data_IF_977985663859
#
_entry.id   IF_977985663859
#
_cell.length_a   1.000
_cell.length_b   1.000
_cell.length_c   1.000
_cell.angle_alpha   90.00
_cell.angle_beta   90.00
_cell.angle_gamma   90.00
#
_symmetry.space_group_name_H-M   'P 1'
#
loop_
_entity.id
_entity.type
_entity.pdbx_description
1 polymer ?
#
# COMPACT_ATOMS: atom_id res chain seq x y z
N UNK A 1 -6.60 9.18 -12.87
CA UNK A 1 -6.50 8.52 -11.74
C UNK A 1 -7.16 7.95 -10.81
N UNK A 2 -8.49 6.90 -10.52
CA UNK A 2 -8.95 7.03 -9.48
C UNK A 2 -8.79 5.35 -8.95
N UNK A 3 -7.30 5.20 -7.64
CA UNK A 3 -7.82 4.01 -7.56
C UNK A 3 -9.00 3.08 -7.02
N UNK A 4 -8.93 1.94 -7.42
CA UNK A 4 -10.18 1.38 -6.66
C UNK A 4 -10.12 1.22 -5.64
N UNK A 5 -11.17 0.52 -5.21
CA UNK A 5 -11.53 -0.15 -3.45
C UNK A 5 -10.44 -1.55 -3.53
N UNK A 6 -10.68 -2.12 -4.18
CA UNK A 6 -10.15 -3.27 -4.49
C UNK A 6 -8.25 -3.09 -3.95
N UNK A 7 -7.80 -1.97 -5.26
CA UNK A 7 -6.24 -1.43 -4.88
C UNK A 7 -6.11 -0.58 -3.69
N UNK A 8 -7.04 0.22 -2.94
CA UNK A 8 -6.80 0.56 -1.71
C UNK A 8 -6.78 -0.38 -0.53
N UNK A 9 -7.85 -1.65 -0.57
CA UNK A 9 -7.70 -2.62 0.31
C UNK A 9 -6.41 -3.44 -0.41
N UNK A 10 -5.81 -3.52 -1.09
CA UNK A 10 -4.75 -4.45 -1.56
C UNK A 10 -3.51 -4.00 -0.72
N UNK A 11 -3.32 -2.74 -0.61
CA UNK A 11 -2.08 -1.78 -0.44
C UNK A 11 -2.30 -1.38 1.57
N UNK A 12 -3.67 -1.44 1.68
CA UNK A 12 -3.79 -1.75 2.95
C UNK A 12 -3.60 -3.01 3.70
N UNK A 13 -3.71 -3.63 3.15
CA UNK A 13 -3.49 -5.07 3.59
C UNK A 13 -2.07 -5.32 3.53
N UNK A 14 -1.38 -4.89 2.43
CA UNK A 14 0.09 -5.23 2.69
C UNK A 14 0.90 -3.96 3.65
N UNK A 15 0.26 -3.67 4.12
CA UNK A 15 0.84 -2.58 5.26
C UNK A 15 0.42 -3.12 6.50
N UNK A 16 -0.35 -3.49 6.89
CA UNK A 16 -1.02 -4.26 7.88
C UNK A 16 0.24 -5.13 8.27
N UNK A 17 0.34 -6.26 6.99
CA UNK A 17 0.85 -7.54 6.85
C UNK A 17 2.55 -6.81 7.60
N UNK A 18 3.31 -5.64 6.64
CA UNK A 18 4.11 -5.14 6.92
C UNK A 18 4.33 -4.75 8.60
N UNK A 19 3.60 -3.96 9.02
CA UNK A 19 3.28 -3.51 11.11
C UNK A 19 3.59 -4.64 11.17
N UNK A 20 3.08 -6.03 11.04
CA UNK A 20 2.46 -7.05 12.04
C UNK A 20 4.14 -7.80 11.97
N UNK A 21 4.75 -7.92 10.80
CA UNK A 21 6.11 -8.08 10.14
C UNK A 21 7.22 -7.87 11.15
N UNK A 22 7.29 -6.93 11.49
CA UNK A 22 7.86 -5.18 12.28
C UNK A 22 7.37 -5.47 13.68
N UNK A 23 6.65 -6.06 14.13
CA UNK A 23 6.10 -6.31 15.59
C UNK A 23 6.40 -7.74 16.00
N UNK A 24 7.25 -8.48 15.04
CA UNK A 24 7.58 -9.95 15.37
C UNK A 24 6.19 -10.84 15.11
N UNK A 25 5.03 -10.46 14.43
CA UNK A 25 4.40 -11.75 14.17
C UNK A 25 4.46 -12.25 12.47
N UNK A 26 4.61 -13.36 13.24
CA UNK A 26 4.86 -14.42 11.80
C UNK A 26 3.95 -14.12 10.68
N UNK A 27 2.74 -14.48 11.04
CA UNK A 27 1.47 -13.99 9.70
C UNK A 27 0.60 -13.39 10.88
N UNK A 28 -0.95 -13.05 9.95
CA UNK A 28 -1.83 -12.89 10.11
C UNK A 28 -3.14 -13.23 9.40
N UNK A 29 -3.89 -13.49 10.39
CA UNK A 29 -5.31 -14.59 10.18
C UNK A 29 -5.97 -13.27 9.06
N UNK A 30 -6.61 -14.13 8.16
CA UNK A 30 -7.76 -12.89 6.91
C UNK A 30 -8.51 -12.45 7.96
N UNK A 31 -9.00 -13.31 8.88
CA UNK A 31 -10.50 -12.39 10.00
C UNK A 31 -10.08 -11.29 10.79
N UNK A 32 -8.72 -11.54 10.87
CA UNK A 32 -8.10 -10.71 11.68
C UNK A 32 -7.71 -9.28 11.22
N UNK A 33 -7.64 -9.36 9.54
CA UNK A 33 -7.16 -8.20 8.55
C UNK A 33 -8.45 -8.01 8.40
N UNK A 34 -9.95 -8.83 8.12
CA UNK A 34 -10.99 -8.27 7.64
C UNK A 34 -11.97 -7.76 9.06
N UNK A 35 -11.64 -7.68 9.82
CA UNK A 35 -11.81 -7.14 11.50
C UNK A 35 -11.93 -6.22 10.99
N UNK A 36 -9.84 -5.65 11.41
CA UNK A 36 -9.96 -4.66 11.47
C UNK A 36 -9.81 -3.21 9.97
N UNK A 37 -9.97 -3.54 9.01
CA UNK A 37 -9.94 -3.08 7.79
C UNK A 37 -11.75 -2.91 7.40
N UNK A 38 -12.29 -3.69 8.37
CA UNK A 38 -13.81 -3.47 8.39
C UNK A 38 -14.66 -4.20 6.78
N UNK A 39 -13.94 -4.83 6.43
CA UNK A 39 -14.02 -5.80 4.97
C UNK A 39 -14.88 -7.40 5.18
N UNK A 40 -15.67 -7.55 4.22
CA UNK A 40 -15.70 -8.90 3.95
C UNK A 40 -14.90 -9.86 4.07
N UNK A 41 -14.66 -11.43 4.49
CA UNK A 41 -13.09 -11.93 4.81
C UNK A 41 -12.98 -12.29 3.17
N UNK A 42 -14.39 -12.75 2.54
CA UNK A 42 -14.07 -13.28 1.25
C UNK A 42 -13.95 -12.57 0.04
N UNK A 43 -13.81 -10.81 0.30
CA UNK A 43 -13.79 -10.14 -0.80
C UNK A 43 -12.10 -9.66 -0.67
N UNK A 44 -11.63 -9.36 1.02
CA UNK A 44 -10.13 -9.32 1.19
C UNK A 44 -9.42 -11.05 0.65
N UNK A 45 -10.19 -12.32 0.86
CA UNK A 45 -9.60 -13.34 0.54
C UNK A 45 -9.18 -13.41 -1.21
N UNK A 46 -10.36 -12.68 -2.04
CA UNK A 46 -9.23 -12.47 -3.66
C UNK A 46 -8.77 -11.65 -3.57
N UNK A 47 -8.41 -10.50 -3.01
CA UNK A 47 -7.57 -9.42 -3.13
C UNK A 47 -5.58 -10.50 -3.01
N UNK A 48 -5.97 -11.52 -1.75
CA UNK A 48 -4.90 -12.25 -1.85
C UNK A 48 -4.55 -12.95 -2.30
N UNK A 49 -5.76 -13.61 -2.89
CA UNK A 49 -5.67 -14.47 -4.57
C UNK A 49 -4.58 -13.59 -5.34
N UNK A 50 -4.71 -12.79 -5.82
CA UNK A 50 -3.89 -11.97 -6.85
C UNK A 50 -2.51 -11.89 -6.20
N UNK A 51 -2.34 -11.07 -4.93
CA UNK A 51 -0.79 -10.95 -3.98
C UNK A 51 -0.31 -12.39 -4.10
N UNK A 52 -1.10 -13.41 -3.65
CA UNK A 52 -0.31 -14.44 -3.87
C UNK A 52 0.06 -14.89 -5.40
N UNK A 53 -0.70 -14.86 -5.97
CA UNK A 53 -0.13 -15.20 -7.68
C UNK A 53 1.39 -14.31 -8.15
N UNK A 54 1.49 -13.35 -7.42
CA UNK A 54 2.44 -12.39 -7.67
C UNK A 54 3.33 -12.32 -7.16
N UNK A 55 3.37 -13.22 -5.99
CA UNK A 55 4.53 -13.46 -5.08
C UNK A 55 4.55 -12.17 -3.36
N UNK A 56 3.73 -11.67 -3.80
CA UNK A 56 3.67 -10.41 -2.71
C UNK A 56 3.60 -10.94 -1.16
N UNK A 57 2.89 -12.00 -1.23
CA UNK A 57 2.16 -12.50 -0.24
C UNK A 57 2.09 -14.08 -0.24
N UNK A 58 2.63 -14.75 1.00
CA UNK A 58 2.10 -16.18 1.37
C UNK A 58 1.54 -16.52 2.04
N UNK A 59 0.92 -17.89 1.88
CA UNK A 59 0.03 -18.44 2.96
C UNK A 59 0.37 -19.75 3.51
N UNK A 60 -0.29 -19.97 4.56
CA UNK A 60 0.01 -21.27 5.51
C UNK A 60 -1.88 -21.43 5.89
N UNK A 61 -1.84 -22.93 5.32
CA UNK A 61 -3.55 -23.56 6.52
C UNK A 61 -3.19 -24.36 7.66
N UNK A 62 -4.16 -24.28 8.54
CA UNK A 62 -4.30 -24.40 9.28
C UNK A 62 -4.77 -23.86 10.35
N UNK A 63 -4.70 -24.18 11.79
CA UNK A 63 -5.32 -23.43 12.98
C UNK A 63 -4.07 -21.88 13.35
N UNK A 64 -3.13 -21.89 12.92
CA UNK A 64 -1.54 -20.78 13.37
C UNK A 64 -1.47 -21.09 11.69
N UNK A 65 -2.33 -20.92 11.11
CA UNK A 65 -2.54 -20.50 9.40
C UNK A 65 -2.48 -18.76 9.20
N UNK A 66 -2.13 -18.22 8.18
CA UNK A 66 -2.63 -16.83 7.79
C UNK A 66 -1.76 -16.40 6.74
N UNK A 67 -1.71 -15.52 6.60
CA UNK A 67 -1.10 -14.56 5.16
C UNK A 67 0.69 -14.07 5.90
N UNK A 68 1.63 -14.08 5.23
CA UNK A 68 3.20 -13.12 5.37
C UNK A 68 2.91 -12.48 4.07
N UNK A 69 4.61 -11.90 4.40
CA UNK A 69 4.86 -10.82 3.07
C UNK A 69 5.91 -12.20 2.61
N UNK A 70 5.41 -12.21 1.12
CA UNK A 70 6.32 -13.27 0.25
C UNK A 70 7.67 -12.92 -0.06
N UNK A 71 7.91 -11.00 0.06
CA UNK A 71 9.40 -10.60 -0.54
C UNK A 71 9.51 -9.81 0.74
N UNK A 72 10.82 -9.45 0.77
CA UNK A 72 11.23 -8.10 1.65
C UNK A 72 10.27 -7.19 1.24
N UNK A 73 9.98 -5.86 2.22
CA UNK A 73 9.29 -4.84 2.43
C UNK A 73 10.03 -3.94 1.11
N UNK A 74 11.68 -3.85 1.47
CA UNK A 74 12.38 -2.66 0.35
C UNK A 74 11.90 -3.03 -1.05
N UNK A 75 11.02 -4.48 -1.50
CA UNK A 75 11.12 -5.06 -3.24
C UNK A 75 9.74 -4.90 -3.16
N UNK A 76 8.71 -4.00 -2.32
CA UNK A 76 7.14 -4.41 -2.66
C UNK A 76 7.24 -2.31 -2.88
N UNK A 77 7.13 -2.12 -4.35
CA UNK A 77 7.01 -0.93 -4.54
C UNK A 77 4.95 -1.01 -4.89
N UNK A 78 4.76 0.35 -4.45
CA UNK A 78 3.29 0.59 -4.08
C UNK A 78 2.69 1.00 -6.13
N UNK A 79 3.77 1.84 -6.54
CA UNK A 79 3.30 1.50 -8.20
C UNK A 79 3.01 -0.04 -8.88
N UNK A 80 4.35 -1.06 -8.22
CA UNK A 80 4.06 -1.98 -9.06
C UNK A 80 2.40 -2.88 -8.39
N UNK A 81 2.23 -3.08 -7.06
CA UNK A 81 0.95 -3.36 -6.50
C UNK A 81 -0.54 -2.94 -7.37
N UNK A 82 -0.27 -1.40 -7.33
CA UNK A 82 -1.61 -0.50 -7.87
C UNK A 82 -1.74 -0.97 -9.73
N UNK A 83 -0.34 -1.48 -10.45
CA UNK A 83 -0.76 -1.84 -11.82
C UNK A 83 -1.12 -3.51 -11.68
N UNK A 84 -0.66 -4.25 -10.87
CA UNK A 84 -1.39 -5.89 -10.72
C UNK A 84 -2.64 -5.55 -10.30
N UNK A 85 -3.18 -4.63 -9.34
CA UNK A 85 -4.77 -4.75 -9.26
C UNK A 85 -5.55 -4.23 -9.82
N UNK A 86 -5.22 -2.65 -10.21
CA UNK A 86 -6.07 -2.15 -11.36
C UNK A 86 -5.86 -1.75 -12.14
N UNK A 87 -5.13 -2.16 -12.97
CA UNK A 87 -3.60 -1.86 -14.04
C UNK A 87 -3.31 -0.73 -14.67
N UNK A 88 -2.96 0.08 -15.38
CA UNK A 88 -2.32 0.84 -15.85
C UNK A 88 -2.19 1.91 -15.36
N UNK A 89 -1.21 3.00 -14.64
CA UNK A 89 -1.17 3.93 -13.93
C UNK A 89 -1.57 5.05 -15.38
N UNK A 90 -2.50 5.32 -15.98
CA UNK A 90 -2.53 6.19 -16.79
C UNK A 90 -3.82 6.93 -16.84
N UNK A 91 -4.01 8.45 -16.84
CA UNK A 91 -5.28 9.10 -16.69
C UNK A 91 -6.28 8.52 -18.34
N UNK A 92 -5.67 8.44 -19.31
CA UNK A 92 -6.27 8.22 -20.63
C UNK A 92 -5.55 7.65 -21.22
N UNK A 93 -6.11 6.44 -22.20
CA UNK A 93 -5.76 4.94 -22.88
C UNK A 93 -4.25 5.44 -23.48
N UNK A 94 -4.34 6.42 -24.65
CA UNK A 94 -3.51 7.03 -25.11
C UNK A 94 -2.25 7.19 -24.65
N UNK A 95 -2.18 7.84 -23.35
CA UNK A 95 -0.68 7.93 -22.59
C UNK A 95 -0.26 6.61 -21.71
N UNK A 96 -0.88 5.13 -22.46
CA UNK A 96 -0.35 4.31 -21.33
C UNK A 96 0.69 3.53 -21.80
N UNK A 97 1.52 2.94 -20.71
CA UNK A 97 2.82 2.00 -21.46
C UNK A 97 2.18 0.68 -21.66
N UNK A 98 1.10 0.33 -20.65
CA UNK A 98 0.72 -1.11 -20.41
C UNK A 98 -0.69 -1.31 -21.12
N UNK A 99 -1.20 -1.07 -21.65
CA UNK A 99 -2.56 -0.64 -22.66
C UNK A 99 -2.94 0.20 -23.18
N UNK A 100 -1.84 0.27 -23.77
CA UNK A 100 -2.26 2.00 -25.14
C UNK A 100 -3.49 1.14 -25.92
N UNK A 101 -4.01 2.51 -25.76
CA UNK A 101 -5.18 2.84 -27.13
C UNK A 101 -5.39 4.22 -27.72
N UNK A 102 -4.87 3.55 -29.17
CA UNK A 102 -5.38 5.22 -29.98
C UNK A 102 -6.63 5.49 -29.74
N UNK A 103 -6.57 7.28 -29.34
CA UNK A 103 -7.75 8.23 -29.03
C UNK A 103 -8.55 8.43 -30.40
N UNK A 104 -9.54 8.86 -30.22
CA UNK A 104 -10.34 9.23 -31.74
C UNK A 104 -9.83 10.99 -31.85
N UNK A 105 -9.08 11.18 -31.43
CA UNK A 105 -7.98 12.64 -31.73
C UNK A 105 -7.84 12.48 -33.15
N UNK A 106 -8.17 13.33 -34.27
CA UNK A 106 -7.64 13.89 -35.78
C UNK A 106 -5.84 13.72 -35.44
N UNK A 107 -5.37 14.54 -34.43
CA UNK A 107 -3.98 14.36 -34.55
C UNK A 107 -3.46 14.09 -32.81
N UNK A 108 -2.99 12.60 -32.81
CA UNK A 108 -2.63 12.28 -31.63
C UNK A 108 -1.31 12.55 -31.76
N UNK A 109 -0.17 13.34 -32.50
CA UNK A 109 1.13 13.58 -32.55
C UNK A 109 1.11 15.23 -31.80
N UNK A 110 0.27 15.83 -32.27
CA UNK A 110 0.26 17.40 -31.81
C UNK A 110 -0.51 17.72 -30.89
N UNK A 111 -1.31 16.73 -30.07
CA UNK A 111 -2.54 16.78 -28.97
C UNK A 111 -1.98 17.08 -27.91
N UNK A 112 -2.16 18.46 -27.49
CA UNK A 112 -1.34 19.08 -26.13
C UNK A 112 -2.27 18.51 -24.70
N UNK A 113 -3.32 17.97 -24.81
CA UNK A 113 -4.20 16.82 -23.86
C UNK A 113 -2.80 15.72 -23.91
N UNK A 114 -2.67 15.27 -24.44
CA UNK A 114 -1.84 14.14 -24.61
C UNK A 114 -0.53 14.75 -24.26
N UNK A 115 -0.31 15.41 -24.40
CA UNK A 115 1.16 15.66 -23.67
C UNK A 115 1.46 15.80 -22.24
N UNK A 116 0.58 17.15 -21.97
CA UNK A 116 -0.25 17.25 -20.31
C UNK A 116 -0.44 15.67 -19.78
N UNK A 117 -1.27 14.70 -20.33
CA UNK A 117 -1.63 13.34 -19.68
C UNK A 117 -0.37 12.83 -19.40
N UNK A 118 0.81 12.47 -20.55
CA UNK A 118 1.67 11.69 -20.36
C UNK A 118 2.70 12.54 -19.29
N UNK A 119 2.98 13.58 -19.02
CA UNK A 119 3.47 14.18 -17.89
C UNK A 119 2.81 13.86 -16.73
N UNK A 120 1.64 14.13 -16.73
CA UNK A 120 0.81 13.62 -15.56
C UNK A 120 1.17 12.26 -14.57
N UNK A 121 1.00 11.23 -16.30
CA UNK A 121 1.01 9.80 -16.19
C UNK A 121 2.75 9.58 -15.30
N UNK A 122 3.49 10.30 -16.01
CA UNK A 122 5.03 10.37 -15.47
C UNK A 122 5.28 10.57 -14.01
N UNK A 123 4.52 11.79 -13.93
CA UNK A 123 4.58 12.24 -12.48
C UNK A 123 3.99 10.84 -11.55
N UNK A 124 2.82 10.27 -11.57
CA UNK A 124 2.37 9.60 -10.87
C UNK A 124 3.51 8.10 -10.88
N UNK A 125 3.40 7.66 -11.83
CA UNK A 125 4.28 6.43 -12.01
C UNK A 125 6.02 6.76 -11.14
N UNK A 126 5.90 7.90 -11.32
CA UNK A 126 7.73 8.63 -10.85
C UNK A 126 7.68 8.14 -9.12
N UNK A 127 6.03 8.97 -8.87
CA UNK A 127 6.18 8.83 -7.00
C UNK A 127 5.88 7.76 -6.73
N UNK A 128 4.99 6.76 -7.03
CA UNK A 128 4.34 5.81 -6.95
C UNK A 128 5.65 4.31 -6.63
N UNK A 129 6.23 4.47 -8.13
CA UNK A 129 7.63 3.59 -8.02
C UNK A 129 8.69 3.92 -6.77
N UNK A 130 8.82 5.14 -6.60
CA UNK A 130 9.92 5.57 -5.66
C UNK A 130 9.53 4.94 -4.18
N UNK A 131 8.29 4.94 -4.01
CA UNK A 131 7.84 4.10 -2.61
C UNK A 131 7.74 2.75 -1.78
N UNK A 132 8.62 2.31 -1.50
CA UNK A 132 8.39 1.21 -0.61
C UNK A 132 7.09 1.09 0.13
N UNK A 133 6.98 -0.50 0.67
CA UNK A 133 6.39 -0.88 1.86
C UNK A 133 6.94 -0.70 2.68
N UNK A 134 8.83 -0.73 2.83
CA UNK A 134 9.40 -0.55 3.79
C UNK A 134 9.27 1.05 4.40
N UNK A 135 9.55 1.68 3.14
CA UNK A 135 8.89 3.47 3.78
C UNK A 135 7.64 3.48 4.37
N UNK A 136 6.39 3.39 3.52
CA UNK A 136 5.48 3.12 4.49
C UNK A 136 4.93 2.55 5.95
N UNK A 137 5.76 1.47 6.13
CA UNK A 137 5.65 0.92 6.99
C UNK A 137 6.40 1.59 8.40
N UNK A 138 7.63 2.63 8.19
CA UNK A 138 8.43 2.81 8.89
C UNK A 138 7.50 4.27 9.56
N UNK A 139 7.03 4.98 8.09
CA UNK A 139 6.80 5.64 8.62
C UNK A 139 5.06 6.12 9.26
N UNK A 140 4.26 4.70 9.10
CA UNK A 140 2.92 4.89 10.03
C UNK A 140 3.60 4.28 11.72
N UNK A 141 4.63 3.46 11.75
CA UNK A 141 4.99 3.37 13.04
C UNK A 141 5.57 4.58 13.95
N UNK A 142 6.49 5.56 13.02
CA UNK A 142 7.32 6.72 13.78
C UNK A 142 5.95 7.48 14.12
N UNK A 143 4.72 7.66 13.11
CA UNK A 143 3.64 8.34 13.42
C UNK A 143 2.75 7.82 14.72
N UNK A 144 2.25 6.29 14.93
CA UNK A 144 1.94 5.73 16.03
C UNK A 144 2.65 6.02 17.13
N UNK A 145 3.97 6.24 16.95
CA UNK A 145 4.61 6.22 18.48
C UNK A 145 4.74 7.53 18.68
N UNK A 146 4.79 8.75 17.80
CA UNK A 146 4.63 10.16 18.34
C UNK A 146 3.63 10.65 18.79
N UNK A 147 2.37 9.72 18.00
CA UNK A 147 1.24 10.36 18.67
C UNK A 147 0.66 9.24 20.24
N UNK A 148 1.74 8.65 20.00
CA UNK A 148 0.96 7.35 21.27
C UNK A 148 -0.02 6.58 21.34
N UNK A 149 -0.04 6.23 19.93
CA UNK A 149 -0.79 5.49 19.90
C UNK A 149 -0.85 3.60 19.58
N UNK A 150 -1.21 2.87 20.27
CA UNK A 150 -1.32 1.58 20.28
C UNK A 150 -0.98 0.89 19.04
N UNK A 151 0.14 0.24 18.34
CA UNK A 151 0.23 -0.01 16.99
C UNK A 151 -1.19 -1.54 16.92
N UNK A 152 -1.52 -1.38 15.82
CA UNK A 152 -2.38 -2.64 15.42
C UNK A 152 -2.06 -4.25 15.87
N UNK A 153 -2.82 -4.62 15.88
CA UNK A 153 -1.61 -6.43 16.72
C UNK A 153 -1.14 -6.65 18.17
N UNK A 154 -1.32 -5.62 18.88
CA UNK A 154 -0.14 -5.80 19.97
C UNK A 154 -1.21 -6.75 21.01
N UNK A 155 -2.40 -6.00 21.11
CA UNK A 155 -3.27 -6.55 21.82
C UNK A 155 -2.91 -8.15 22.30
N UNK A 156 -2.61 -8.93 21.33
CA UNK A 156 -2.54 -10.08 21.96
C UNK A 156 -1.38 -10.76 22.35
N UNK A 157 0.02 -9.80 22.53
CA UNK A 157 1.11 -9.84 22.99
C UNK A 157 1.35 -9.32 24.69
N UNK A 158 0.50 -10.05 25.61
CA UNK A 158 1.51 -9.74 27.25
C UNK A 158 2.46 -10.63 27.54
N UNK A 159 2.33 -11.35 26.82
CA UNK A 159 3.46 -12.34 26.80
C UNK A 159 4.48 -12.16 25.89
N UNK A 160 5.02 -11.44 24.94
CA UNK A 160 5.73 -11.19 24.41
C UNK A 160 6.65 -9.49 24.16
N UNK A 161 6.42 -9.14 25.60
CA UNK A 161 7.46 -7.60 26.50
C UNK A 161 8.67 -7.64 26.49
N UNK A 162 8.85 -9.06 26.69
CA UNK A 162 10.15 -9.56 26.76
C UNK A 162 11.18 -9.58 25.50
N UNK A 163 10.43 -9.83 24.45
CA UNK A 163 10.92 -10.27 23.23
C UNK A 163 11.00 -8.90 21.88
N UNK A 164 10.90 -7.64 22.40
CA UNK A 164 11.13 -6.84 21.57
C UNK A 164 12.27 -6.74 20.73
N UNK A 165 12.72 -6.92 19.68
CA UNK A 165 14.63 -7.08 19.07
C UNK A 165 14.72 -5.66 19.39
N UNK A 166 15.71 -5.39 19.17
CA UNK A 166 16.69 -3.81 19.41
C UNK A 166 16.56 -2.98 18.54
N UNK A 167 15.94 -3.01 17.11
CA UNK A 167 15.62 -2.21 16.06
C UNK A 167 14.44 -1.57 16.25
N UNK A 168 14.40 -1.38 16.97
CA UNK A 168 13.52 0.44 17.74
C UNK A 168 14.63 1.17 18.13
N UNK A 169 16.02 1.46 18.28
CA UNK A 169 16.66 2.66 18.88
C UNK A 169 17.70 2.49 17.74
N UNK A 170 17.75 2.07 16.33
CA UNK A 170 19.02 2.54 15.55
C UNK A 170 18.31 3.44 14.29
N UNK A 171 17.42 4.14 14.79
CA UNK A 171 16.44 5.13 13.42
C UNK A 171 17.01 6.57 13.79
N UNK A 172 18.71 7.22 13.86
CA UNK A 172 18.92 8.18 14.02
C UNK A 172 18.07 9.14 12.84
N UNK A 173 18.22 9.82 13.10
CA UNK A 173 17.81 11.43 12.20
C UNK A 173 17.84 11.29 10.42
N UNK A 174 17.69 11.07 9.54
CA UNK A 174 17.97 10.52 8.75
C UNK A 174 16.49 10.62 7.89
N UNK A 175 15.21 11.23 8.02
CA UNK A 175 14.26 11.47 7.57
C UNK A 175 13.80 12.14 6.37
N UNK A 176 13.53 11.53 5.00
CA UNK A 176 12.42 12.22 4.31
C UNK A 176 11.32 12.90 5.08
N UNK A 177 10.96 14.48 4.67
CA UNK A 177 10.01 15.31 4.83
C UNK A 177 9.45 14.68 3.81
N UNK A 178 7.82 14.34 4.17
CA UNK A 178 6.80 14.07 3.86
C UNK A 178 6.27 15.38 4.14
N UNK A 179 5.33 16.27 2.71
CA UNK A 179 4.72 16.65 3.00
C UNK A 179 3.35 16.86 3.44
N UNK A 180 2.71 16.74 4.28
CA UNK A 180 2.03 16.75 5.15
C UNK A 180 0.84 17.44 4.17
N UNK A 181 -0.23 17.08 3.96
CA UNK A 181 -1.30 17.81 2.97
C UNK A 181 -2.58 17.56 4.60
N UNK A 182 -2.85 18.51 4.75
CA UNK A 182 -3.57 18.74 5.91
C UNK A 182 -5.18 18.78 5.44
N UNK A 183 -5.87 18.09 6.09
CA UNK A 183 -7.74 18.37 6.15
C UNK A 183 -8.09 19.77 5.49
N UNK A 184 -8.25 20.03 4.40
CA UNK A 184 -8.88 21.12 4.01
C UNK A 184 -10.54 21.07 4.58
N UNK A 185 -10.80 22.07 5.82
CA UNK A 185 -11.48 22.39 6.43
C UNK A 185 -12.77 22.74 5.21
N UNK A 186 -13.29 22.08 4.30
CA UNK A 186 -14.56 22.60 4.24
C UNK A 186 -15.34 23.96 4.73
N UNK A 187 -15.55 24.80 4.95
CA UNK A 187 -16.72 25.87 5.34
C UNK A 187 -17.99 25.41 4.34
N UNK A 188 -18.81 25.29 4.46
CA UNK A 188 -20.41 25.04 4.25
C UNK A 188 -20.68 26.64 4.11
N UNK A 189 -20.54 27.10 3.30
CA UNK A 189 -22.27 27.66 2.89
C UNK A 189 -22.94 27.66 3.13
N UNK A 190 -24.23 28.60 4.18
CA UNK A 190 -25.81 28.93 4.06
C UNK A 190 -25.66 29.29 2.91
#
# INVERSE_FOLDING_TARGET
>A
MKLSKRGEYALRALIDLGIASELGWPMLQASELATKEKLPIKFLEQIFTQLKAAGYVKSRRGKFGGYSLGRPMNQIKFGAVIRLIDGPLAPIRCVSQMAYVRCSCPDEVHCGLRMLMLDVRNAIAKLLDRYTLADIVEITLRKLRRDKVTPPFLSRSTKLRSVLPPVLNRLGDGGRKFNSVGPTSGKRRK
#
